data_IF_928752839202
#
_entry.id   IF_928752839202
#
_cell.length_a   1.000
_cell.length_b   1.000
_cell.length_c   1.000
_cell.angle_alpha   90.00
_cell.angle_beta   90.00
_cell.angle_gamma   90.00
#
_symmetry.space_group_name_H-M   'P 1'
#
loop_
_entity.id
_entity.type
_entity.pdbx_description
1 polymer ?
#
# COMPACT_ATOMS: atom_id res chain seq x y z
N UNK A 1 11.72 -6.63 20.27
CA UNK A 1 10.77 -5.64 19.92
C UNK A 1 11.30 -4.99 18.61
N UNK A 2 9.94 -4.90 17.58
CA UNK A 2 10.20 -3.75 16.21
C UNK A 2 9.62 -3.23 17.27
N UNK A 3 10.47 -1.85 16.57
CA UNK A 3 9.84 0.04 16.87
C UNK A 3 8.37 0.15 16.37
N UNK A 4 7.89 0.53 17.27
CA UNK A 4 6.38 1.05 16.27
C UNK A 4 6.32 2.06 15.20
N UNK A 5 7.52 2.78 15.27
CA UNK A 5 8.04 3.63 13.99
C UNK A 5 8.40 2.88 12.40
N UNK A 6 8.50 1.11 13.00
CA UNK A 6 8.03 0.55 11.61
C UNK A 6 7.03 0.26 10.52
N UNK A 7 6.07 0.26 11.57
CA UNK A 7 5.07 0.05 11.38
C UNK A 7 4.46 1.24 10.42
N UNK A 8 4.59 2.66 10.97
CA UNK A 8 4.43 4.00 10.35
C UNK A 8 4.20 3.89 8.97
N UNK A 9 5.43 3.57 8.05
CA UNK A 9 5.20 3.81 7.11
C UNK A 9 4.30 2.99 5.90
N UNK A 10 4.37 1.61 6.37
CA UNK A 10 2.80 1.12 6.02
C UNK A 10 2.01 1.34 5.71
N UNK A 11 1.11 1.79 7.12
CA UNK A 11 -0.06 2.45 7.37
C UNK A 11 -0.11 3.51 6.67
N UNK A 12 0.42 4.75 6.47
CA UNK A 12 0.63 5.91 5.38
C UNK A 12 0.45 5.58 4.12
N UNK A 13 1.21 4.41 3.66
CA UNK A 13 0.73 4.02 2.48
C UNK A 13 -0.56 3.64 2.13
N UNK A 14 -1.01 2.83 2.79
CA UNK A 14 -2.06 1.81 3.14
C UNK A 14 -3.12 2.75 3.27
N UNK A 15 -3.07 4.04 3.88
CA UNK A 15 -4.54 5.22 4.12
C UNK A 15 -4.32 5.76 2.68
N UNK A 16 -3.12 6.14 2.10
CA UNK A 16 -3.11 6.87 0.78
C UNK A 16 -3.45 5.87 -0.35
N UNK A 17 -3.60 4.30 -0.09
CA UNK A 17 -4.23 3.82 -1.50
C UNK A 17 -5.77 3.45 -1.06
N UNK A 18 -6.04 3.36 0.20
CA UNK A 18 -7.82 3.87 0.37
C UNK A 18 -8.06 5.03 -0.15
N UNK A 19 -7.83 6.29 0.46
CA UNK A 19 -7.79 7.53 -0.39
C UNK A 19 -7.61 7.56 -1.79
N UNK A 20 -6.95 6.84 -2.36
CA UNK A 20 -7.37 6.68 -4.12
C UNK A 20 -8.59 5.85 -4.33
N UNK A 21 -8.86 4.62 -3.82
CA UNK A 21 -9.50 4.10 -3.94
C UNK A 21 -11.20 4.79 -3.61
N UNK A 22 -10.58 5.52 -2.52
CA UNK A 22 -12.03 6.53 -2.37
C UNK A 22 -12.71 7.52 -3.23
N UNK A 23 -11.39 8.05 -4.15
CA UNK A 23 -11.10 8.49 -5.39
C UNK A 23 -11.77 8.17 -6.27
N UNK A 24 -12.06 6.89 -6.81
CA UNK A 24 -12.06 5.93 -7.92
C UNK A 24 -10.82 5.92 -9.00
N UNK A 25 -9.71 6.48 -8.36
CA UNK A 25 -8.63 6.79 -9.42
C UNK A 25 -7.55 5.28 -9.42
N UNK A 26 -8.43 4.70 -10.53
CA UNK A 26 -7.59 3.64 -10.59
C UNK A 26 -6.30 3.25 -11.13
N UNK A 27 -6.29 4.70 -12.34
CA UNK A 27 -4.62 4.53 -13.16
C UNK A 27 -3.53 5.28 -11.93
N UNK A 28 -3.89 5.93 -11.26
CA UNK A 28 -2.84 6.56 -10.13
C UNK A 28 -2.58 5.41 -9.23
N UNK A 29 -3.38 4.64 -8.72
CA UNK A 29 -3.63 3.52 -7.95
C UNK A 29 -2.50 2.50 -8.49
N UNK A 30 -2.27 2.32 -9.99
CA UNK A 30 -1.35 1.49 -10.61
C UNK A 30 0.11 1.44 -10.41
N UNK A 31 0.03 2.84 -10.68
CA UNK A 31 1.39 3.79 -11.09
C UNK A 31 1.83 3.49 -9.51
N UNK A 32 1.06 3.87 -8.13
CA UNK A 32 1.41 4.00 -6.38
C UNK A 32 2.09 2.57 -5.47
N UNK A 33 1.51 1.62 -6.43
CA UNK A 33 1.78 0.53 -6.24
C UNK A 33 3.14 -0.15 -6.78
N UNK A 34 3.56 -0.34 -7.73
CA UNK A 34 4.84 -0.27 -8.13
C UNK A 34 6.23 0.75 -7.38
N UNK A 35 5.32 1.86 -7.52
CA UNK A 35 6.27 3.13 -6.91
C UNK A 35 6.55 2.55 -5.33
N UNK A 36 5.59 2.48 -4.73
CA UNK A 36 5.58 2.07 -3.17
C UNK A 36 6.57 0.83 -2.69
N UNK A 37 6.37 -0.14 -3.58
CA UNK A 37 7.07 -1.09 -3.31
C UNK A 37 9.25 -1.94 -3.91
N UNK A 38 9.21 -0.62 -4.91
CA UNK A 38 10.62 0.07 -4.96
C UNK A 38 11.20 1.05 -3.57
N UNK A 39 10.63 2.30 -3.31
CA UNK A 39 10.07 2.45 -2.11
C UNK A 39 10.93 1.74 -0.99
N UNK A 40 10.11 0.96 -0.53
CA UNK A 40 10.27 0.48 0.32
C UNK A 40 11.19 -0.87 0.24
N UNK A 41 11.52 -1.59 -0.70
CA UNK A 41 12.74 -2.11 -1.24
C UNK A 41 14.25 -1.41 -0.88
N UNK A 42 13.89 -0.57 -1.39
CA UNK A 42 15.29 0.83 -1.24
C UNK A 42 15.33 0.60 0.52
N UNK A 43 14.44 1.44 1.11
CA UNK A 43 14.37 1.51 2.32
C UNK A 43 15.25 0.32 2.97
N UNK A 44 14.34 -0.94 3.02
CA UNK A 44 15.15 -2.27 3.84
C UNK A 44 16.55 -2.34 3.11
N UNK A 45 16.91 -2.01 2.56
CA UNK A 45 18.22 -2.23 1.63
C UNK A 45 19.12 -1.22 2.18
N UNK A 46 19.23 -0.16 2.35
CA UNK A 46 19.51 0.84 2.92
C UNK A 46 19.80 1.04 4.92
N UNK A 47 18.49 0.48 5.01
CA UNK A 47 18.47 0.67 6.69
C UNK A 47 19.13 -0.51 7.05
N UNK A 48 18.90 -1.42 6.50
CA UNK A 48 19.01 -3.05 7.26
C UNK A 48 20.07 -3.91 6.62
N UNK A 49 20.85 -3.43 5.27
CA UNK A 49 21.60 -3.82 4.67
C UNK A 49 21.22 -5.22 3.94
N UNK A 50 20.27 -5.72 3.85
CA UNK A 50 19.17 -6.72 3.89
C UNK A 50 19.16 -6.40 2.02
N UNK A 51 20.05 -7.62 1.75
CA UNK A 51 19.51 -8.25 -0.48
C UNK A 51 18.42 -8.30 -0.18
N UNK A 52 17.82 -7.03 -1.80
CA UNK A 52 16.56 -7.24 -2.13
C UNK A 52 16.15 -8.54 -2.85
N UNK A 53 17.10 -9.36 -2.82
CA UNK A 53 16.95 -10.64 -3.76
C UNK A 53 16.67 -11.83 -2.24
N UNK A 54 16.99 -11.16 -1.12
CA UNK A 54 16.59 -12.08 -0.07
C UNK A 54 15.29 -12.63 -0.23
N UNK A 55 14.57 -13.89 0.68
CA UNK A 55 13.11 -14.55 0.38
C UNK A 55 12.61 -13.45 1.61
N UNK A 56 13.59 -13.07 2.31
CA UNK A 56 12.63 -12.40 3.53
C UNK A 56 11.84 -10.90 2.77
N UNK A 57 12.95 -10.48 2.34
CA UNK A 57 12.49 -9.10 1.58
C UNK A 57 11.58 -9.43 0.72
N UNK A 58 11.42 -10.34 -0.23
CA UNK A 58 10.87 -10.37 -1.09
C UNK A 58 9.34 -10.82 -0.80
N UNK A 59 9.19 -11.47 0.62
CA UNK A 59 7.73 -12.04 1.41
C UNK A 59 7.65 -10.32 2.02
N UNK A 60 7.89 -9.39 2.49
CA UNK A 60 7.62 -8.70 2.76
C UNK A 60 7.09 -7.67 1.77
N UNK A 61 7.55 -7.62 0.51
CA UNK A 61 6.95 -6.97 -0.45
C UNK A 61 5.82 -7.37 -0.91
N UNK A 62 5.67 -8.73 -0.98
CA UNK A 62 4.66 -9.48 -0.99
C UNK A 62 3.63 -9.34 -0.27
N UNK A 63 3.47 -9.28 0.95
CA UNK A 63 2.71 -8.63 2.27
C UNK A 63 2.28 -7.44 1.91
N UNK A 64 3.30 -6.25 1.81
CA UNK A 64 3.00 -4.85 1.34
C UNK A 64 2.14 -4.59 0.28
N UNK A 65 2.37 -4.92 -0.84
CA UNK A 65 1.61 -5.21 -1.92
C UNK A 65 0.15 -5.73 -1.83
N UNK A 66 -0.14 -6.97 -0.96
CA UNK A 66 -1.35 -7.33 -0.41
C UNK A 66 -2.47 -6.74 0.03
N UNK A 67 -1.25 -6.27 1.16
CA UNK A 67 -2.06 -4.46 1.77
C UNK A 67 -2.65 -3.95 1.44
N UNK A 68 -1.42 -3.29 0.47
CA UNK A 68 -2.22 -2.30 -0.80
C UNK A 68 -3.26 -2.16 -0.91
N UNK A 69 -3.43 -3.75 -1.85
CA UNK A 69 -4.86 -4.01 -2.28
C UNK A 69 -5.46 -3.89 -1.86
N UNK A 70 -5.53 -4.77 -0.23
CA UNK A 70 -6.48 -4.54 0.33
C UNK A 70 -7.15 -2.72 0.60
N UNK A 71 -6.15 -2.31 1.07
CA UNK A 71 -6.48 -0.64 1.47
C UNK A 71 -7.03 -0.13 0.49
N UNK A 72 -6.88 -0.54 -1.30
CA UNK A 72 -7.53 0.26 -2.05
C UNK A 72 -8.93 -0.26 -2.28
N UNK A 73 -9.05 -1.66 -2.12
CA UNK A 73 -9.94 -2.24 -2.97
C UNK A 73 -11.58 -2.03 -1.62
N UNK A 74 -11.43 -1.60 -0.05
CA UNK A 74 -11.81 -1.38 0.60
C UNK A 74 -12.15 0.17 0.18
N UNK A 75 -11.47 0.80 0.15
CA UNK A 75 -11.83 2.10 -0.68
C UNK A 75 -12.68 2.13 -1.75
N UNK A 76 -12.63 1.76 -2.74
CA UNK A 76 -13.28 1.53 -3.94
C UNK A 76 -14.94 0.80 -3.72
N UNK A 77 -14.72 -0.16 -2.38
CA UNK A 77 -16.16 -0.75 -2.15
C UNK A 77 -16.78 0.32 -1.64
N UNK A 78 -16.26 1.25 -0.43
CA UNK A 78 -17.17 1.98 0.12
C UNK A 78 -17.22 3.47 -1.11
N UNK A 79 -16.80 3.93 -1.65
CA UNK A 79 -17.00 4.38 -3.49
C UNK A 79 -18.21 4.48 -3.87
N UNK A 80 -18.55 3.05 -4.42
CA UNK A 80 -19.24 2.62 -4.75
C UNK A 80 -20.68 2.42 -3.95
N UNK A 81 -20.42 1.96 -2.44
CA UNK A 81 -21.75 2.29 -1.87
C UNK A 81 -22.48 3.88 -2.13
N UNK A 82 -20.88 4.81 -1.35
CA UNK A 82 -21.46 6.19 -1.48
C UNK A 82 -21.63 6.85 -2.86
N UNK A 83 -21.51 6.83 -3.98
CA UNK A 83 -21.71 7.46 -5.09
C UNK A 83 -23.38 6.61 -5.60
N UNK A 84 -23.50 5.30 -5.20
CA UNK A 84 -24.90 4.41 -5.47
C UNK A 84 -25.75 5.28 -4.59
N UNK A 85 -25.28 5.59 -3.42
CA UNK A 85 -26.95 6.28 -2.28
C UNK A 85 -27.09 7.93 -2.96
N UNK A 86 -25.96 8.56 -2.61
CA UNK A 86 -26.05 9.98 -3.78
C UNK A 86 -27.22 10.17 -4.97
N UNK A 87 -27.63 8.59 -5.92
CA UNK A 87 -28.59 8.98 -6.87
C UNK A 87 -29.66 8.52 -6.64
N UNK A 88 -30.41 8.07 -5.28
CA UNK A 88 -31.73 8.12 -4.98
C UNK A 88 -32.38 9.68 -4.13
#
# INVERSE_FOLDING_TARGET
>A
MIPFSAFVPPLILGAVAMYIGLRGYIRLYLYYVPLSLVIIAALLWLSLGVPPYNNSVIVALLAMGLFLCACFGMGWVIHRILTRKSRT
#
